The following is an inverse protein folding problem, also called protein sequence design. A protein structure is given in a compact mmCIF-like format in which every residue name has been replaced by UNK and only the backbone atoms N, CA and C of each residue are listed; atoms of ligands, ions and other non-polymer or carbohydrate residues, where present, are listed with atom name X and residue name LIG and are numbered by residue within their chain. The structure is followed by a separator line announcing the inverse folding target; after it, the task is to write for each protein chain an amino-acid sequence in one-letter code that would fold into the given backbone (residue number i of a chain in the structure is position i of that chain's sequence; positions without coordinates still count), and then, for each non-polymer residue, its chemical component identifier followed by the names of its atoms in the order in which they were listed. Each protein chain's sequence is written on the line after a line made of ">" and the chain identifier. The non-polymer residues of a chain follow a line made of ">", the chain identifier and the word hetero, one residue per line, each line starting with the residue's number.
data_IF_205464008848
#
_entry.id   IF_205464008848
#
_cell.length_a   1.000
_cell.length_b   1.000
_cell.length_c   1.000
_cell.angle_alpha   90.00
_cell.angle_beta   90.00
_cell.angle_gamma   90.00
#
_symmetry.space_group_name_H-M   'P 1'
#
loop_
_entity.id
_entity.type
_entity.pdbx_description
1 polymer ?
#
# COMPACT_ATOMS: atom_id res chain seq x y z
N UNK A 1 20.82 0.04 -25.35
CA UNK A 1 21.00 1.16 -24.03
C UNK A 1 22.02 1.04 -23.29
N UNK A 2 22.56 2.01 -23.11
CA UNK A 2 23.83 1.84 -22.67
C UNK A 2 23.73 1.56 -20.87
N UNK A 3 24.25 0.93 -20.22
CA UNK A 3 24.68 0.65 -19.26
C UNK A 3 23.94 1.79 -17.93
N UNK A 4 24.59 2.64 -18.59
CA UNK A 4 24.06 3.61 -17.68
C UNK A 4 22.49 4.06 -17.76
N UNK A 5 21.84 3.39 -18.37
CA UNK A 5 20.52 3.54 -18.41
C UNK A 5 19.25 2.78 -18.29
N UNK A 6 20.09 1.75 -16.99
CA UNK A 6 19.44 0.51 -16.62
C UNK A 6 19.27 0.88 -15.67
N UNK A 7 18.03 0.29 -14.54
CA UNK A 7 17.57 0.30 -13.37
C UNK A 7 16.97 1.51 -12.81
N UNK A 8 17.05 2.48 -11.97
CA UNK A 8 16.13 3.51 -11.55
C UNK A 8 14.69 3.41 -11.91
N UNK A 9 14.30 2.20 -11.83
CA UNK A 9 12.64 1.99 -12.19
C UNK A 9 12.25 0.97 -10.93
N UNK A 10 11.29 1.33 -10.74
CA UNK A 10 10.75 0.64 -9.68
C UNK A 10 9.01 0.32 -10.39
N UNK A 11 8.85 -1.20 -10.59
CA UNK A 11 7.29 -2.14 -11.03
C UNK A 11 6.82 -1.94 -10.10
N UNK A 12 5.60 -1.86 -10.31
CA UNK A 12 4.69 -2.05 -9.14
C UNK A 12 4.25 -3.84 -9.91
N UNK A 13 3.72 -4.73 -9.10
CA UNK A 13 3.32 -5.76 -9.40
C UNK A 13 1.96 -6.35 -8.65
N UNK A 14 1.42 -7.15 -9.43
CA UNK A 14 -0.07 -7.76 -9.13
C UNK A 14 0.30 -9.43 -9.29
N UNK A 15 -0.58 -10.47 -8.47
CA UNK A 15 -0.83 -11.41 -8.15
C UNK A 15 -0.89 -12.34 -9.68
N UNK A 16 -2.04 -11.55 -10.36
CA UNK A 16 -2.12 -11.74 -11.47
C UNK A 16 -1.78 -11.32 -12.87
N UNK A 17 -0.31 -11.17 -12.68
CA UNK A 17 0.05 -9.98 -13.50
C UNK A 17 1.54 -10.68 -13.54
N UNK A 18 1.59 -11.91 -12.72
CA UNK A 18 3.13 -12.18 -12.94
C UNK A 18 4.15 -12.29 -14.01
N UNK A 19 3.65 -13.09 -15.51
CA UNK A 19 4.36 -13.27 -16.48
C UNK A 19 4.36 -11.74 -17.30
N UNK A 20 3.52 -10.73 -17.22
CA UNK A 20 3.73 -9.48 -17.97
C UNK A 20 4.84 -8.23 -16.85
N UNK A 21 4.55 -8.66 -15.53
CA UNK A 21 5.60 -7.93 -14.53
C UNK A 21 7.15 -8.41 -15.15
N UNK A 22 7.45 -9.62 -15.15
CA UNK A 22 8.55 -10.15 -15.78
C UNK A 22 8.81 -9.86 -17.28
N UNK A 23 8.21 -9.67 -17.97
CA UNK A 23 8.64 -9.02 -18.88
C UNK A 23 8.81 -8.08 -19.44
N UNK A 24 7.87 -7.12 -18.91
CA UNK A 24 8.19 -5.22 -18.28
C UNK A 24 9.76 -5.03 -17.47
N UNK A 25 10.09 -5.91 -16.46
CA UNK A 25 11.21 -6.01 -15.82
C UNK A 25 12.45 -6.20 -17.05
N UNK A 26 12.48 -6.96 -17.46
CA UNK A 26 13.49 -7.05 -19.41
C UNK A 26 13.42 -6.27 -19.93
N UNK A 27 12.21 -5.85 -20.92
CA UNK A 27 11.62 -4.86 -21.16
C UNK A 27 12.15 -3.40 -21.09
N UNK A 28 12.09 -3.21 -19.94
CA UNK A 28 12.43 -1.89 -18.98
C UNK A 28 13.79 -1.21 -18.33
N UNK A 29 14.65 -2.82 -18.13
CA UNK A 29 15.77 -3.06 -17.40
C UNK A 29 15.33 -2.50 -15.87
N UNK A 30 13.79 -2.94 -14.88
CA UNK A 30 13.93 -2.25 -13.94
C UNK A 30 14.50 -3.12 -13.29
N UNK A 31 15.36 -2.36 -11.77
CA UNK A 31 15.65 -2.98 -11.18
C UNK A 31 14.97 -3.09 -9.54
N UNK A 32 13.80 -2.58 -9.50
CA UNK A 32 12.89 -2.62 -8.15
C UNK A 32 11.64 -3.24 -8.56
N UNK A 33 11.14 -3.89 -7.55
CA UNK A 33 9.84 -4.42 -7.41
C UNK A 33 8.96 -3.98 -6.54
N UNK A 34 7.65 -3.28 -6.63
CA UNK A 34 6.99 -2.78 -5.29
C UNK A 34 5.40 -4.00 -5.43
N UNK A 35 6.24 -4.38 -4.16
CA UNK A 35 4.41 -5.56 -3.80
C UNK A 35 3.05 -4.68 -3.41
N UNK A 36 1.99 -5.37 -3.88
CA UNK A 36 0.88 -5.12 -4.19
C UNK A 36 0.35 -4.91 -2.65
N UNK A 37 -0.17 -3.40 -2.20
CA UNK A 37 -0.71 -3.15 -0.71
C UNK A 37 -1.65 -4.18 -0.19
N UNK A 38 -1.47 -5.56 0.76
CA UNK A 38 -2.82 -5.98 1.04
C UNK A 38 -2.17 -7.76 0.86
N UNK A 39 -1.47 -8.16 -0.30
CA UNK A 39 -1.22 -9.81 -0.47
C UNK A 39 0.21 -9.59 0.09
N UNK A 40 0.16 -11.28 -0.30
CA UNK A 40 1.68 -11.07 -0.11
C UNK A 40 2.50 -11.66 -1.72
N UNK A 41 3.33 -10.90 -1.86
CA UNK A 41 4.13 -11.16 -3.04
C UNK A 41 4.32 -12.84 -3.47
N UNK A 42 4.07 -12.84 -4.93
CA UNK A 42 4.19 -14.05 -5.66
C UNK A 42 5.54 -14.67 -5.44
N UNK A 43 5.77 -15.73 -5.57
CA UNK A 43 7.24 -16.43 -5.17
C UNK A 43 8.10 -16.06 -6.39
N UNK A 44 7.15 -16.52 -7.65
CA UNK A 44 7.89 -16.11 -9.04
C UNK A 44 8.73 -14.48 -9.07
N UNK A 45 8.38 -13.66 -8.55
CA UNK A 45 8.76 -12.35 -8.61
C UNK A 45 9.54 -12.56 -7.15
N UNK A 46 9.66 -12.58 -6.14
CA UNK A 46 10.70 -12.50 -5.36
C UNK A 46 11.70 -13.51 -5.88
N UNK A 47 12.08 -14.13 -6.62
CA UNK A 47 13.10 -15.14 -6.94
C UNK A 47 14.02 -14.45 -8.14
N UNK A 48 13.08 -12.86 -8.40
CA UNK A 48 13.42 -12.46 -9.63
C UNK A 48 14.88 -10.92 -8.60
N UNK A 49 16.32 -11.35 -9.55
CA UNK A 49 17.20 -10.18 -8.83
C UNK A 49 17.28 -9.29 -8.97
N UNK A 50 16.16 -8.11 -8.42
CA UNK A 50 15.52 -7.01 -8.27
C UNK A 50 15.50 -6.72 -7.22
N UNK A 51 15.61 -5.14 -6.50
CA UNK A 51 15.17 -4.60 -4.90
C UNK A 51 13.82 -5.39 -4.84
N UNK A 52 13.14 -5.41 -3.63
CA UNK A 52 11.68 -5.81 -3.33
C UNK A 52 11.40 -4.90 -2.30
N UNK A 53 10.31 -3.87 -2.17
CA UNK A 53 10.09 -2.38 -1.95
C UNK A 53 8.75 -3.44 -1.53
N UNK A 54 8.13 -3.20 -0.13
CA UNK A 54 6.73 -3.52 0.61
C UNK A 54 6.55 -2.28 1.32
N UNK A 55 4.97 -2.14 1.19
CA UNK A 55 4.66 -1.00 2.05
C UNK A 55 4.11 -1.40 3.79
N UNK A 56 5.31 -0.77 4.56
CA UNK A 56 5.10 -1.12 6.17
C UNK A 56 4.11 0.14 6.78
N UNK A 57 2.78 -0.62 6.85
CA UNK A 57 2.30 0.26 8.12
C UNK A 57 2.12 0.40 9.20
N UNK A 58 2.66 1.68 10.36
CA UNK A 58 3.16 2.09 11.27
C UNK A 58 1.64 1.80 12.07
N UNK A 59 0.37 1.93 11.59
CA UNK A 59 -0.53 2.75 12.60
C UNK A 59 -2.07 1.72 12.37
N UNK A 60 -1.70 1.00 11.30
CA UNK A 60 -3.29 0.28 10.71
C UNK A 60 -2.60 -1.49 10.47
N UNK A 61 -3.65 -2.54 10.04
CA UNK A 61 -3.34 -3.78 9.56
C UNK A 61 -3.44 -4.96 10.73
N UNK A 62 -3.27 -4.20 11.63
CA UNK A 62 -3.50 -4.99 13.26
C UNK A 62 -5.15 -4.54 13.72
N UNK A 63 -6.06 -5.83 13.41
CA UNK A 63 -7.41 -5.23 13.85
C UNK A 63 -7.55 -6.34 15.32
N UNK A 64 -6.40 -7.21 15.55
CA UNK A 64 -7.05 -7.97 17.02
C UNK A 64 -6.61 -6.62 17.87
N UNK A 65 -5.36 -5.69 18.00
CA UNK A 65 -4.63 -5.11 18.79
C UNK A 65 -5.79 -3.66 18.90
N UNK A 66 -6.63 -3.51 17.22
CA UNK A 66 -7.08 -2.58 17.70
C UNK A 66 -8.29 -2.46 18.19
N UNK A 67 -9.07 -3.76 18.38
CA UNK A 67 -10.45 -4.25 19.55
C UNK A 67 -9.82 -4.36 20.70
N UNK A 68 -8.65 -4.89 20.87
CA UNK A 68 -8.66 -4.42 22.39
C UNK A 68 -8.18 -3.43 23.01
N UNK A 69 -7.59 -2.24 21.91
CA UNK A 69 -7.52 -1.00 23.02
C UNK A 69 -8.28 0.34 21.98
N UNK A 70 -9.74 0.38 22.13
CA UNK A 70 -10.29 1.06 21.51
C UNK A 70 -10.16 2.63 21.69
N UNK A 71 -9.81 2.81 22.79
CA UNK A 71 -9.36 4.42 22.95
C UNK A 71 -8.61 4.95 22.59
N UNK A 72 -7.32 4.14 21.89
CA UNK A 72 -5.84 4.66 21.43
C UNK A 72 -6.19 4.69 19.68
N UNK A 73 -7.56 4.68 19.24
CA UNK A 73 -7.94 4.85 17.86
C UNK A 73 -7.46 6.27 17.70
N UNK A 74 -7.26 6.76 16.55
CA UNK A 74 -7.46 7.71 15.88
C UNK A 74 -8.45 8.55 16.22
N UNK A 75 -8.80 10.15 16.54
CA UNK A 75 -9.42 10.47 17.02
C UNK A 75 -9.97 11.92 16.15
N UNK A 76 -11.00 12.31 16.03
CA UNK A 76 -10.90 13.82 15.09
C UNK A 76 -12.31 14.51 15.95
N UNK A 77 -12.37 15.98 15.66
CA UNK A 77 -13.54 16.70 16.23
C UNK A 77 -14.28 16.87 14.98
N UNK A 78 -15.72 15.90 15.12
CA UNK A 78 -17.16 16.36 14.56
C UNK A 78 -17.64 17.44 14.92
N UNK A 79 -18.73 18.39 13.96
CA UNK A 79 -20.21 19.04 14.42
C UNK A 79 -21.25 18.18 13.66
N UNK A 80 -21.98 18.70 14.32
CA UNK A 80 -23.45 18.54 14.11
C UNK A 80 -23.77 19.31 12.79
N UNK A 81 -24.61 19.22 12.26
CA UNK A 81 -25.67 20.20 11.46
C UNK A 81 -26.08 21.23 12.96
N UNK A 82 -26.47 22.16 12.43
CA UNK A 82 -27.18 23.02 12.53
C UNK A 82 -28.73 23.31 12.57
N UNK A 83 -28.84 22.55 14.17
CA UNK A 83 -30.40 23.03 14.40
C UNK A 83 -31.58 24.00 14.68
N UNK A 84 -32.32 24.37 14.20
CA UNK A 84 -33.18 25.11 14.79
C UNK A 84 -33.80 25.25 16.10
N UNK A 85 -33.99 25.62 17.04
CA UNK A 85 -34.67 25.40 18.61
C UNK A 85 -36.03 26.13 18.08
N UNK A 86 -36.94 25.61 18.21
CA UNK A 86 -38.60 26.28 17.94
C UNK A 86 -38.94 26.24 19.37
N UNK A 87 -38.22 26.40 20.69
CA UNK A 87 -39.11 26.82 21.87
C UNK A 87 -37.89 27.17 22.56
N UNK A 88 -37.56 27.16 23.98
CA UNK A 88 -36.88 27.47 24.79
C UNK A 88 -35.28 26.85 25.03
N UNK A 89 -35.10 24.96 24.32
CA UNK A 89 -34.25 24.31 24.82
C UNK A 89 -34.58 24.13 23.30
N UNK A 90 -33.10 23.12 22.61
CA UNK A 90 -33.32 22.24 21.62
C UNK A 90 -34.01 21.32 21.57
#
# INVERSE_FOLDING_TARGET
>A
MNEENKGRLTLPTDVDMIEETIRLKELLQADAFRDCDGTQMPKELLSQNVKIYATYYTTRKDNEWAMENPEEVQQEYLISDRITARGTTL
#
